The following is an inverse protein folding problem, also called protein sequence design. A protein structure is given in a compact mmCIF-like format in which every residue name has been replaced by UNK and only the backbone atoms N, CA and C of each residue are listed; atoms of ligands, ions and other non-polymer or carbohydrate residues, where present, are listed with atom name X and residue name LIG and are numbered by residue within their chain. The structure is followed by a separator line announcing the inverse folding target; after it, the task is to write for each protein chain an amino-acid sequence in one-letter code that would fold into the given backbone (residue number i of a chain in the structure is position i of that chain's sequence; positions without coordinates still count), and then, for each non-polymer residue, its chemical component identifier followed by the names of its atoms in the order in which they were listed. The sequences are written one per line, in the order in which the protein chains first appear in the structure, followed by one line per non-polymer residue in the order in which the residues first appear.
data_IF_412023161837
#
_entry.id   IF_412023161837
#
_cell.length_a   1.000
_cell.length_b   1.000
_cell.length_c   1.000
_cell.angle_alpha   90.00
_cell.angle_beta   90.00
_cell.angle_gamma   90.00
#
_symmetry.space_group_name_H-M   'P 1'
#
loop_
_entity.id
_entity.type
_entity.pdbx_description
1 polymer ?
#
# COMPACT_ATOMS: atom_id res chain seq x y z
N UNK A 1 -19.45 1.66 -7.71
CA UNK A 1 -18.77 2.01 -6.42
C UNK A 1 -18.51 0.17 -5.52
N UNK A 2 -19.94 0.24 -5.59
CA UNK A 2 -20.02 -1.27 -4.19
C UNK A 2 -18.95 -2.17 -4.76
N UNK A 3 -18.23 -2.16 -5.78
CA UNK A 3 -17.05 -3.49 -5.68
C UNK A 3 -16.12 -2.69 -5.53
N UNK A 4 -15.82 -1.79 -5.56
CA UNK A 4 -14.48 -1.28 -5.01
C UNK A 4 -14.50 -0.99 -3.84
N UNK A 5 -15.52 -0.79 -2.99
CA UNK A 5 -15.73 -0.78 -1.65
C UNK A 5 -15.54 -1.74 -0.99
N UNK A 6 -16.17 -3.17 -1.59
CA UNK A 6 -15.80 -4.30 -1.31
C UNK A 6 -14.37 -5.19 -1.12
N UNK A 7 -13.93 -4.44 -2.21
CA UNK A 7 -12.19 -4.90 -2.96
C UNK A 7 -11.38 -3.76 -1.26
N UNK A 8 -11.97 -2.78 -1.32
CA UNK A 8 -11.06 -2.23 -0.43
C UNK A 8 -11.45 -3.11 1.54
N UNK A 9 -12.83 -2.79 1.56
CA UNK A 9 -12.63 -3.93 2.88
C UNK A 9 -12.11 -5.79 2.84
N UNK A 10 -11.93 -6.26 2.00
CA UNK A 10 -11.42 -7.43 1.98
C UNK A 10 -10.01 -7.49 2.39
N UNK A 11 -9.30 -6.59 1.24
CA UNK A 11 -8.41 -6.20 1.43
C UNK A 11 -7.53 -5.65 2.70
N UNK A 12 -7.66 -4.15 2.99
CA UNK A 12 -7.95 -3.84 4.14
C UNK A 12 -7.87 -4.67 5.57
N UNK A 13 -8.91 -4.79 5.49
CA UNK A 13 -9.18 -6.05 6.01
C UNK A 13 -8.45 -7.16 7.00
N UNK A 14 -8.21 -7.85 5.78
CA UNK A 14 -6.79 -8.68 6.07
C UNK A 14 -5.97 -8.21 6.42
N UNK A 15 -5.17 -7.20 5.50
CA UNK A 15 -4.20 -6.42 5.93
C UNK A 15 -3.83 -6.13 7.40
N UNK A 16 -4.91 -5.72 8.06
CA UNK A 16 -4.81 -4.91 9.15
C UNK A 16 -4.99 -6.12 10.84
N UNK A 17 -5.14 -7.72 10.47
CA UNK A 17 -4.99 -8.63 11.18
C UNK A 17 -3.45 -8.67 11.70
N UNK A 18 -2.94 -8.59 11.28
CA UNK A 18 -1.22 -8.49 11.73
C UNK A 18 -0.90 -7.64 12.21
N UNK A 19 -1.86 -6.23 12.24
CA UNK A 19 -1.47 -5.17 13.14
C UNK A 19 -2.35 -4.78 14.17
N UNK A 20 -3.06 -4.94 14.00
CA UNK A 20 -4.26 -5.04 15.35
C UNK A 20 -4.66 -6.35 16.14
N UNK A 21 -4.62 -7.33 15.30
CA UNK A 21 -4.96 -9.11 16.38
C UNK A 21 -3.47 -10.12 15.89
N UNK A 22 -2.72 -9.36 16.42
CA UNK A 22 -1.31 -10.32 15.95
C UNK A 22 -1.13 -11.58 16.96
N UNK A 23 -2.01 -11.41 18.06
CA UNK A 23 -2.51 -13.07 18.86
C UNK A 23 -3.37 -14.23 17.96
N UNK A 24 -4.16 -13.35 17.48
CA UNK A 24 -5.45 -13.97 16.54
C UNK A 24 -4.44 -14.62 15.49
N UNK A 25 -3.87 -14.34 14.58
CA UNK A 25 -2.93 -14.25 13.53
C UNK A 25 -1.75 -15.37 14.11
N UNK A 26 -1.54 -15.10 14.94
CA UNK A 26 -0.91 -16.69 15.77
C UNK A 26 -0.84 -17.36 16.20
N UNK A 27 -2.39 -17.49 16.85
CA UNK A 27 -2.97 -18.80 17.04
C UNK A 27 -3.49 -19.53 15.73
N UNK A 28 -3.79 -18.72 15.33
CA UNK A 28 -4.46 -18.91 13.54
C UNK A 28 -3.35 -20.17 12.74
N UNK A 29 -2.63 -19.38 12.78
CA UNK A 29 -0.94 -20.00 11.92
C UNK A 29 -0.62 -20.73 13.04
N UNK A 30 -0.17 -21.28 14.22
CA UNK A 30 0.15 -22.37 14.71
C UNK A 30 -0.97 -23.53 14.41
N UNK A 31 -2.15 -23.59 14.30
CA UNK A 31 -2.96 -24.23 14.07
C UNK A 31 -3.35 -24.54 12.86
N UNK A 32 -3.07 -24.04 12.00
CA UNK A 32 -3.23 -24.59 10.25
C UNK A 32 -1.51 -25.02 9.59
N UNK A 33 -0.73 -24.39 10.46
CA UNK A 33 0.51 -24.06 9.73
C UNK A 33 0.67 -22.89 9.29
N UNK A 34 1.77 -21.97 9.58
CA UNK A 34 2.82 -21.37 8.66
C UNK A 34 2.37 -20.94 7.34
N UNK A 35 2.60 -22.18 6.43
CA UNK A 35 2.15 -21.78 5.37
C UNK A 35 1.04 -21.63 4.42
N UNK A 36 0.69 -22.33 4.99
CA UNK A 36 -1.10 -22.48 5.08
C UNK A 36 -2.01 -21.41 5.22
N UNK A 37 -1.44 -20.83 6.64
CA UNK A 37 -2.29 -19.17 7.00
C UNK A 37 -1.09 -18.27 6.26
N UNK A 38 -0.32 -18.28 5.38
CA UNK A 38 0.21 -17.31 4.70
C UNK A 38 -0.22 -17.35 3.35
N UNK A 39 -0.57 -18.51 2.73
CA UNK A 39 -1.28 -18.83 1.50
C UNK A 39 -2.39 -18.64 1.70
N UNK A 40 -3.54 -18.63 2.38
CA UNK A 40 -4.91 -18.71 2.67
C UNK A 40 -4.85 -16.76 2.67
N UNK A 41 -4.19 -16.24 3.52
CA UNK A 41 -3.79 -14.56 3.56
C UNK A 41 -3.68 -14.04 2.03
N UNK A 42 -2.49 -14.23 1.57
CA UNK A 42 -2.26 -14.03 0.17
C UNK A 42 -3.45 -14.57 -0.74
N UNK A 43 -3.91 -15.34 -0.57
CA UNK A 43 -5.20 -15.65 -1.77
C UNK A 43 -6.10 -14.44 -1.68
N UNK A 44 -6.35 -14.11 -0.15
CA UNK A 44 -7.99 -13.01 0.09
C UNK A 44 -7.31 -11.87 -0.45
N UNK A 45 -5.95 -11.78 0.25
CA UNK A 45 -5.26 -10.23 -0.38
C UNK A 45 -5.37 -10.03 -1.38
N UNK A 46 -5.16 -11.09 -2.03
CA UNK A 46 -4.88 -10.88 -3.50
C UNK A 46 -6.65 -10.57 -4.63
N UNK A 47 -7.43 -11.46 -4.08
CA UNK A 47 -9.03 -11.24 -4.15
C UNK A 47 -8.99 -9.66 -4.16
N UNK A 48 -8.96 -9.34 -2.82
CA UNK A 48 -9.24 -7.85 -2.56
C UNK A 48 -8.69 -6.69 -3.57
N UNK A 49 -7.56 -7.18 -3.77
CA UNK A 49 -6.92 -6.20 -4.58
C UNK A 49 -7.21 -6.17 -6.00
N UNK A 50 -7.71 -7.57 -6.72
CA UNK A 50 -8.10 -7.39 -8.09
C UNK A 50 -9.50 -6.72 -8.22
N UNK A 51 -10.20 -6.74 -6.62
CA UNK A 51 -11.65 -6.41 -6.86
C UNK A 51 -11.44 -4.64 -6.75
N UNK A 52 -10.26 -4.59 -5.99
CA UNK A 52 -9.89 -2.49 -6.20
C UNK A 52 -9.24 -2.46 -7.27
N UNK A 53 -8.40 -3.10 -8.30
CA UNK A 53 -8.27 -2.83 -9.57
C UNK A 53 -9.76 -2.67 -10.92
N UNK A 54 -10.51 -3.61 -10.54
CA UNK A 54 -11.43 -4.01 -11.17
C UNK A 54 -12.51 -3.22 -11.16
N UNK A 55 -12.50 -2.38 -9.92
CA UNK A 55 -14.00 -1.76 -9.12
C UNK A 55 -13.17 -0.05 -8.84
N UNK A 56 -12.04 0.23 -9.26
CA UNK A 56 -11.44 1.45 -9.80
C UNK A 56 -11.82 1.41 -11.12
N UNK A 57 -11.82 1.11 -11.85
CA UNK A 57 -11.79 1.06 -13.51
C UNK A 57 -12.80 1.08 -13.75
N UNK A 58 -14.10 0.44 -13.31
CA UNK A 58 -15.45 1.63 -13.28
C UNK A 58 -16.09 2.44 -13.03
N UNK A 59 -15.48 2.67 -11.42
CA UNK A 59 -15.26 4.25 -11.28
C UNK A 59 -14.98 5.34 -11.49
N UNK A 60 -13.74 4.98 -12.32
CA UNK A 60 -12.80 6.51 -12.88
C UNK A 60 -14.15 6.39 -14.10
N UNK A 61 -14.86 5.53 -14.97
CA UNK A 61 -15.93 5.89 -16.40
C UNK A 61 -16.83 7.04 -15.54
N UNK A 62 -17.38 7.86 -14.46
CA UNK A 62 -18.11 8.46 -14.28
C UNK A 62 -17.31 9.18 -13.17
N UNK A 63 -16.02 10.09 -13.36
CA UNK A 63 -15.60 10.41 -11.80
C UNK A 63 -16.48 11.94 -11.07
N UNK A 64 -17.02 11.45 -10.16
CA UNK A 64 -17.19 12.75 -9.65
C UNK A 64 -15.57 13.61 -9.07
N UNK A 65 -15.52 14.96 -9.94
CA UNK A 65 -15.02 15.93 -9.71
C UNK A 65 -14.92 16.32 -7.58
N UNK A 66 -13.83 16.11 -7.07
CA UNK A 66 -13.85 16.72 -5.38
C UNK A 66 -13.22 17.58 -5.68
N UNK A 67 -12.30 18.07 -6.48
CA UNK A 67 -10.90 18.61 -6.41
C UNK A 67 -10.23 18.60 -7.60
N UNK A 68 -9.91 19.96 -7.62
CA UNK A 68 -9.04 20.61 -9.30
C UNK A 68 -7.58 21.06 -8.39
N UNK A 69 -6.95 20.38 -8.49
CA UNK A 69 -5.48 21.12 -8.13
C UNK A 69 -5.23 22.48 -8.72
N UNK A 70 -5.07 23.64 -8.39
CA UNK A 70 -3.88 24.95 -8.47
C UNK A 70 -3.16 24.04 -9.70
N UNK A 71 -2.46 25.23 -10.91
CA UNK A 71 -1.71 24.52 -11.80
C UNK A 71 -0.26 24.87 -11.01
N UNK A 72 0.01 25.66 -10.16
CA UNK A 72 1.80 25.54 -9.75
C UNK A 72 1.68 24.49 -8.75
N UNK A 73 0.94 24.02 -8.50
CA UNK A 73 0.99 22.30 -7.41
C UNK A 73 1.42 20.89 -8.52
N UNK A 74 1.30 21.39 -9.79
CA UNK A 74 2.08 20.51 -10.48
C UNK A 74 3.90 20.90 -10.47
N UNK A 75 4.17 21.47 -10.97
CA UNK A 75 5.96 22.44 -10.54
C UNK A 75 6.49 22.00 -9.33
N UNK A 76 5.40 22.17 -8.23
CA UNK A 76 5.87 22.08 -6.86
C UNK A 76 5.95 20.56 -7.02
N UNK A 77 4.99 19.91 -7.29
CA UNK A 77 5.23 18.08 -7.06
C UNK A 77 6.17 17.46 -7.68
N UNK A 78 6.74 18.11 -9.04
CA UNK A 78 7.76 17.87 -9.85
C UNK A 78 9.06 18.16 -9.15
N UNK A 79 9.44 19.62 -8.50
CA UNK A 79 10.65 19.54 -7.82
C UNK A 79 10.59 18.89 -6.30
N UNK A 80 9.88 18.67 -5.91
CA UNK A 80 9.57 17.77 -4.71
C UNK A 80 10.12 16.04 -4.73
N UNK A 81 9.65 15.61 -5.94
CA UNK A 81 9.78 14.39 -6.68
C UNK A 81 11.26 14.59 -7.14
N UNK A 82 12.21 14.98 -7.31
CA UNK A 82 13.37 15.08 -8.19
C UNK A 82 14.20 14.45 -7.23
N UNK A 83 14.60 14.90 -5.91
CA UNK A 83 15.53 14.31 -4.58
C UNK A 83 15.12 13.57 -3.76
N UNK A 84 13.96 12.43 -4.05
CA UNK A 84 13.03 11.84 -3.71
C UNK A 84 14.08 10.24 -4.30
N UNK A 85 14.24 10.42 -5.33
CA UNK A 85 14.71 9.18 -6.54
C UNK A 85 16.09 9.20 -5.57
N UNK A 86 17.02 9.89 -6.08
CA UNK A 86 18.06 9.85 -4.93
C UNK A 86 18.03 9.53 -3.86
N UNK A 87 17.27 10.06 -2.81
CA UNK A 87 17.07 9.68 -1.48
C UNK A 87 16.82 8.01 -1.24
N UNK A 88 15.91 7.72 -1.94
CA UNK A 88 15.51 6.29 -2.01
C UNK A 88 16.71 5.38 -2.30
N UNK A 89 17.87 5.72 -3.26
CA UNK A 89 18.83 5.14 -3.60
C UNK A 89 19.62 5.49 -2.21
N UNK A 90 20.18 6.36 -2.19
CA UNK A 90 21.35 6.45 -0.49
C UNK A 90 20.41 5.71 0.72
N UNK A 91 19.12 5.29 0.36
CA UNK A 91 18.77 4.92 1.94
C UNK A 91 19.50 3.50 1.72
N UNK A 92 19.21 2.48 0.56
CA UNK A 92 19.80 1.05 0.46
C UNK A 92 21.33 1.11 -0.04
N UNK A 93 21.76 1.99 -0.58
CA UNK A 93 23.40 2.32 -1.36
C UNK A 93 24.25 2.67 -0.46
N UNK A 94 25.74 2.23 -0.33
CA UNK A 94 26.75 3.27 0.51
C UNK A 94 27.19 4.33 -0.46
N UNK A 95 26.97 5.43 0.03
CA UNK A 95 27.05 6.92 -0.49
C UNK A 95 27.38 8.18 0.18
N UNK A 96 28.09 8.84 -0.08
CA UNK A 96 28.27 10.55 0.44
C UNK A 96 26.64 11.21 1.05
N UNK A 97 25.58 10.93 0.60
CA UNK A 97 24.13 10.86 1.68
C UNK A 97 24.20 10.34 2.49
N UNK A 98 24.55 8.91 2.47
CA UNK A 98 24.26 8.13 3.68
C UNK A 98 24.85 8.48 5.04
N UNK A 99 26.36 8.68 4.82
CA UNK A 99 27.03 9.11 5.61
C UNK A 99 27.07 10.70 6.58
N UNK A 100 26.24 11.37 5.68
CA UNK A 100 25.81 12.69 6.39
C UNK A 100 24.83 12.56 7.16
N UNK A 101 23.75 11.78 6.99
CA UNK A 101 22.51 11.58 7.67
C UNK A 101 22.44 10.60 8.39
N UNK A 102 23.49 9.41 8.90
CA UNK A 102 24.10 8.83 9.76
C UNK A 102 24.26 9.66 10.99
N UNK A 103 23.17 9.56 12.18
CA UNK A 103 23.73 10.38 13.66
C UNK A 103 24.01 9.24 14.53
N UNK A 104 26.13 9.74 14.65
CA UNK A 104 25.99 8.98 15.60
C UNK A 104 25.10 8.69 17.00
#
# INVERSE_FOLDING_TARGET
MTTLIIGLIIFLGVHSISNVAPEWRNRRAAAMGENTWQGLYSVIALVGFALIVYGYGIARQTPTVVYVPPVWLRNTAIVLLAPVFPLLLAAYLPGRIRSTLRNN
#
